data_IF_804130602800
#
_entry.id   IF_804130602800
#
_cell.length_a   1.000
_cell.length_b   1.000
_cell.length_c   1.000
_cell.angle_alpha   90.00
_cell.angle_beta   90.00
_cell.angle_gamma   90.00
#
_symmetry.space_group_name_H-M   'P 1'
#
loop_
_entity.id
_entity.type
_entity.pdbx_description
1 polymer ?
#
# COMPACT_ATOMS: atom_id res chain seq x y z
N UNK A 1 72.98 17.71 140.69
CA UNK A 1 72.16 16.72 139.56
C UNK A 1 71.30 17.85 139.06
N UNK A 2 70.34 18.56 139.98
CA UNK A 2 69.16 18.95 139.12
C UNK A 2 69.43 20.33 137.98
N UNK A 3 70.45 20.77 138.20
CA UNK A 3 70.82 21.72 137.07
C UNK A 3 71.34 21.00 135.56
N UNK A 4 71.40 19.87 135.90
CA UNK A 4 71.61 19.04 134.70
C UNK A 4 70.40 18.24 133.86
N UNK A 5 69.40 18.09 134.53
CA UNK A 5 67.62 17.33 134.21
C UNK A 5 67.30 18.71 133.59
N UNK A 6 67.22 20.15 134.12
CA UNK A 6 66.92 21.20 133.84
C UNK A 6 67.29 21.30 132.50
N UNK A 7 68.79 21.48 131.83
CA UNK A 7 69.20 21.84 131.03
C UNK A 7 68.52 20.61 129.74
N UNK A 8 68.49 19.33 130.01
CA UNK A 8 68.33 18.12 129.53
C UNK A 8 66.88 18.58 128.92
N UNK A 9 65.86 18.70 129.97
CA UNK A 9 64.54 18.54 129.59
C UNK A 9 64.10 20.13 128.40
N UNK A 10 64.67 21.37 129.22
CA UNK A 10 64.79 22.29 128.02
C UNK A 10 65.11 21.97 126.53
N UNK A 11 66.17 21.22 126.77
CA UNK A 11 66.72 20.37 125.17
C UNK A 11 65.57 19.61 124.36
N UNK A 12 65.30 18.84 125.09
CA UNK A 12 63.82 18.22 124.74
C UNK A 12 62.52 18.79 124.36
N UNK A 13 62.21 19.43 124.98
CA UNK A 13 61.01 20.99 124.70
C UNK A 13 61.51 21.51 123.60
N UNK A 14 62.61 21.50 123.36
CA UNK A 14 63.13 22.52 122.20
C UNK A 14 62.80 21.29 120.95
N UNK A 15 63.76 19.76 120.82
CA UNK A 15 63.35 19.25 120.07
C UNK A 15 62.14 18.70 119.48
N UNK A 16 60.89 18.66 120.95
CA UNK A 16 59.80 18.18 120.57
C UNK A 16 59.16 18.98 119.87
N UNK A 17 59.42 20.84 120.41
CA UNK A 17 58.41 21.69 119.50
C UNK A 17 58.61 22.41 118.09
N UNK A 18 60.29 21.68 117.59
CA UNK A 18 60.61 21.00 116.57
C UNK A 18 60.07 20.30 115.66
N UNK A 19 59.47 18.86 116.56
CA UNK A 19 58.76 18.26 115.54
C UNK A 19 57.88 18.12 115.38
N UNK A 20 57.12 18.79 116.23
CA UNK A 20 55.48 19.74 116.36
C UNK A 20 55.29 20.65 115.33
N UNK A 21 56.09 21.71 114.79
CA UNK A 21 56.14 22.72 113.98
C UNK A 21 56.65 21.78 112.44
N UNK A 22 57.63 20.66 112.01
CA UNK A 22 57.47 19.68 111.34
C UNK A 22 56.39 19.41 110.65
N UNK A 23 55.96 18.53 112.21
CA UNK A 23 54.59 17.57 111.38
C UNK A 23 53.14 18.46 111.19
N UNK A 24 53.02 19.70 111.56
CA UNK A 24 51.89 20.75 111.32
C UNK A 24 52.35 21.29 109.93
N UNK A 25 52.97 21.45 109.98
CA UNK A 25 53.63 22.02 108.18
C UNK A 25 53.39 20.37 107.15
N UNK A 26 53.54 19.59 107.67
CA UNK A 26 53.24 18.11 106.99
C UNK A 26 51.97 17.67 106.83
N UNK A 27 51.26 18.24 107.92
CA UNK A 27 49.73 18.10 107.72
C UNK A 27 49.19 19.00 106.82
N UNK A 28 50.00 20.40 106.90
CA UNK A 28 48.99 21.57 106.09
C UNK A 28 49.61 20.97 104.25
N UNK A 29 50.51 20.39 104.17
CA UNK A 29 51.33 19.95 103.17
C UNK A 29 50.03 18.97 102.46
N UNK A 30 49.94 17.81 103.11
CA UNK A 30 48.69 17.37 103.43
C UNK A 30 47.31 17.55 102.59
N UNK A 31 47.11 18.29 103.39
CA UNK A 31 46.09 19.07 103.29
C UNK A 31 45.59 19.84 101.77
N UNK A 32 46.45 20.78 101.77
CA UNK A 32 47.00 21.26 100.18
C UNK A 32 46.98 20.41 99.15
N UNK A 33 47.52 19.26 99.35
CA UNK A 33 48.06 18.43 98.00
C UNK A 33 46.59 17.72 98.00
N UNK A 34 45.57 17.32 99.19
CA UNK A 34 43.84 16.64 98.84
C UNK A 34 43.37 17.52 98.33
N UNK A 35 43.59 18.64 98.48
CA UNK A 35 42.10 19.92 98.01
C UNK A 35 42.98 20.36 96.14
N UNK A 36 43.98 19.76 95.85
CA UNK A 36 44.47 20.07 94.63
C UNK A 36 43.81 18.54 93.99
N UNK A 37 44.02 17.62 94.62
CA UNK A 37 43.46 15.98 94.39
C UNK A 37 42.23 15.63 93.59
N UNK A 38 40.93 16.92 94.65
CA UNK A 38 40.13 16.92 94.75
C UNK A 38 39.84 17.81 93.44
N UNK A 39 40.52 19.00 93.51
CA UNK A 39 40.37 19.58 91.92
C UNK A 39 40.42 19.05 90.45
N UNK A 40 41.27 18.04 90.66
CA UNK A 40 41.59 17.17 89.31
C UNK A 40 41.05 16.63 89.36
N UNK A 41 40.38 15.44 90.12
CA UNK A 41 39.40 15.03 90.08
C UNK A 41 37.62 15.30 89.96
N UNK A 42 37.74 16.55 90.07
CA UNK A 42 36.22 16.83 89.43
C UNK A 42 36.48 17.44 87.66
N UNK A 43 37.87 17.88 87.51
CA UNK A 43 38.60 17.80 86.10
C UNK A 43 38.35 17.13 85.29
N UNK A 44 39.02 15.98 85.81
CA UNK A 44 38.47 14.33 85.43
C UNK A 44 37.41 13.51 84.69
N UNK A 45 36.66 14.09 85.93
CA UNK A 45 34.96 13.84 85.52
C UNK A 45 34.19 14.60 84.19
N UNK A 46 34.67 15.86 84.43
CA UNK A 46 34.01 16.82 83.07
C UNK A 46 35.17 16.19 81.63
N UNK A 47 36.20 16.30 82.15
CA UNK A 47 36.95 15.32 80.50
C UNK A 47 36.40 14.31 80.53
N UNK A 48 35.86 13.07 81.41
CA UNK A 48 34.92 11.94 80.90
C UNK A 48 33.75 11.98 80.68
N UNK A 49 33.16 12.97 80.65
CA UNK A 49 31.95 13.96 80.21
C UNK A 49 31.84 14.05 78.39
N UNK A 50 32.68 15.06 78.06
CA UNK A 50 33.13 15.60 77.14
C UNK A 50 33.90 14.58 76.19
N UNK A 51 34.28 13.60 76.75
CA UNK A 51 34.67 12.25 75.61
C UNK A 51 33.55 11.41 75.41
N UNK A 52 32.61 11.28 76.35
CA UNK A 52 31.58 11.00 75.91
C UNK A 52 30.66 11.37 75.36
N UNK A 53 30.21 12.33 75.44
CA UNK A 53 29.46 13.19 74.58
C UNK A 53 30.30 13.55 73.12
N UNK A 54 31.48 13.32 72.95
CA UNK A 54 31.88 13.23 71.58
C UNK A 54 32.28 11.90 70.93
N UNK A 55 31.69 10.85 71.80
CA UNK A 55 31.82 9.56 71.14
C UNK A 55 30.63 9.15 70.50
N UNK A 56 29.59 9.74 71.38
CA UNK A 56 28.40 9.79 70.71
C UNK A 56 28.25 10.57 69.33
N UNK A 57 28.53 11.66 69.47
CA UNK A 57 28.93 12.61 68.17
C UNK A 57 29.31 11.62 66.86
N UNK A 58 30.52 10.95 67.35
CA UNK A 58 31.37 10.45 66.41
C UNK A 58 30.55 9.49 65.67
N UNK A 59 29.60 7.95 66.37
CA UNK A 59 28.88 7.40 66.41
C UNK A 59 28.10 7.62 65.22
N UNK A 60 27.27 9.09 65.65
CA UNK A 60 26.14 9.36 64.66
C UNK A 60 26.80 10.17 63.39
N UNK A 61 27.80 10.38 63.77
CA UNK A 61 28.79 10.49 62.14
C UNK A 61 28.93 9.51 61.10
N UNK A 62 29.23 8.43 61.83
CA UNK A 62 29.39 7.03 61.39
C UNK A 62 28.34 6.38 60.65
N UNK A 63 27.11 6.55 61.66
CA UNK A 63 25.69 6.08 61.17
C UNK A 63 25.70 6.75 59.55
N UNK A 64 25.67 8.35 59.45
CA UNK A 64 25.22 8.95 58.68
C UNK A 64 26.13 9.18 57.34
N UNK A 65 27.25 8.47 57.59
CA UNK A 65 28.35 8.28 56.59
C UNK A 65 27.83 7.39 55.79
N UNK A 66 27.61 6.03 56.60
CA UNK A 66 27.33 4.78 56.09
C UNK A 66 25.84 4.65 55.59
N UNK A 67 25.10 6.01 55.38
CA UNK A 67 24.05 6.05 54.86
C UNK A 67 24.06 6.69 53.82
N UNK A 68 24.85 7.80 53.42
CA UNK A 68 25.39 8.63 52.35
C UNK A 68 26.09 7.56 51.12
N UNK A 69 27.11 6.93 51.97
CA UNK A 69 27.34 5.78 50.99
C UNK A 69 26.72 4.52 50.45
N UNK A 70 25.54 4.36 51.24
CA UNK A 70 24.61 3.64 50.11
C UNK A 70 23.98 4.28 49.17
N UNK A 71 23.35 5.55 49.72
CA UNK A 71 22.69 6.88 49.00
C UNK A 71 23.78 6.92 47.23
N UNK A 72 24.78 7.04 47.75
CA UNK A 72 25.81 7.25 46.13
C UNK A 72 26.08 6.23 45.50
N UNK A 73 26.13 4.76 46.11
CA UNK A 73 26.04 3.41 45.40
C UNK A 73 24.97 3.46 44.12
N UNK A 74 23.45 3.92 44.76
CA UNK A 74 22.43 3.83 44.23
C UNK A 74 22.59 4.78 43.01
N UNK A 75 22.96 6.02 43.66
CA UNK A 75 22.87 6.78 42.26
C UNK A 75 23.95 6.47 41.41
N UNK A 76 25.03 6.12 41.59
CA UNK A 76 26.16 5.70 40.38
C UNK A 76 25.72 4.57 39.67
N UNK A 77 24.90 3.98 40.44
CA UNK A 77 24.34 2.92 39.34
C UNK A 77 23.11 3.22 38.60
N UNK A 78 22.40 4.09 38.47
CA UNK A 78 21.48 4.92 38.58
C UNK A 78 22.08 5.48 37.19
N UNK A 79 23.27 6.58 36.84
CA UNK A 79 23.88 7.15 36.31
C UNK A 79 24.54 6.50 35.32
N UNK A 80 24.88 4.73 35.57
CA UNK A 80 25.24 4.06 34.39
C UNK A 80 24.39 3.56 33.58
N UNK A 81 23.12 2.88 34.37
CA UNK A 81 21.71 2.92 34.03
C UNK A 81 21.23 3.92 32.67
N UNK A 82 21.77 5.16 32.75
CA UNK A 82 21.43 5.88 32.39
C UNK A 82 22.20 6.24 31.09
N UNK A 83 23.55 5.95 31.08
CA UNK A 83 24.87 5.99 30.25
C UNK A 83 24.01 4.76 28.69
N UNK A 84 23.87 3.98 29.67
CA UNK A 84 23.62 2.51 28.54
C UNK A 84 22.80 2.52 27.59
N UNK A 85 21.13 3.24 28.85
CA UNK A 85 20.07 4.16 27.92
C UNK A 85 20.20 4.70 26.67
N UNK A 86 21.49 5.91 26.96
CA UNK A 86 21.57 7.07 25.81
C UNK A 86 22.47 6.31 24.54
N UNK A 87 23.54 5.32 24.89
CA UNK A 87 23.99 4.89 23.97
C UNK A 87 22.97 4.32 22.79
N UNK A 88 22.32 3.48 23.51
CA UNK A 88 21.19 2.72 22.62
C UNK A 88 20.83 3.69 21.74
N UNK A 89 19.66 4.78 22.81
CA UNK A 89 19.21 5.93 21.56
C UNK A 89 20.01 6.65 20.60
N UNK A 90 21.29 6.70 20.53
CA UNK A 90 22.08 7.10 19.90
C UNK A 90 22.59 6.62 18.60
N UNK A 91 21.96 4.85 18.80
CA UNK A 91 22.61 4.10 17.39
C UNK A 91 21.30 4.36 17.25
N UNK A 92 19.95 3.97 17.47
CA UNK A 92 18.58 4.34 16.90
C UNK A 92 18.82 5.67 16.20
N UNK A 93 18.70 6.56 16.43
CA UNK A 93 19.17 8.23 16.37
C UNK A 93 19.49 7.70 14.64
N UNK A 94 21.33 7.29 14.52
CA UNK A 94 22.03 6.87 13.91
C UNK A 94 21.15 6.24 12.82
N UNK A 95 20.29 5.09 13.23
CA UNK A 95 20.12 4.22 12.05
C UNK A 95 18.70 4.92 11.50
N UNK A 96 17.92 5.73 12.11
CA UNK A 96 16.68 6.65 11.26
C UNK A 96 17.47 7.26 10.58
N UNK A 97 18.59 8.45 10.92
CA UNK A 97 19.21 9.24 10.19
C UNK A 97 19.71 8.64 8.57
N UNK A 98 20.40 7.36 8.23
CA UNK A 98 20.59 6.71 7.38
C UNK A 98 19.23 6.15 6.64
N UNK A 99 17.75 5.98 7.61
CA UNK A 99 16.53 5.51 6.66
C UNK A 99 16.43 6.92 6.01
N UNK A 100 16.45 8.02 7.09
CA UNK A 100 15.98 9.57 6.22
C UNK A 100 16.34 10.00 4.92
N UNK A 101 18.27 9.56 5.10
CA UNK A 101 18.70 9.70 3.38
C UNK A 101 18.09 8.92 2.94
N UNK A 102 18.30 7.83 3.14
CA UNK A 102 17.45 6.88 1.57
C UNK A 102 16.15 7.45 1.47
N UNK A 103 15.66 7.81 1.99
CA UNK A 103 14.12 8.22 2.03
C UNK A 103 14.08 9.66 0.92
N UNK A 104 14.87 10.39 1.29
CA UNK A 104 15.19 11.53 0.70
C UNK A 104 15.48 11.22 -0.41
N UNK A 105 16.41 10.00 -0.65
CA UNK A 105 17.47 10.01 -1.88
C UNK A 105 15.98 9.59 -3.10
N UNK A 106 15.33 8.48 -2.19
CA UNK A 106 14.07 7.60 -3.13
C UNK A 106 13.07 9.04 -3.83
N UNK A 107 12.69 10.03 -2.82
CA UNK A 107 11.78 10.85 -2.96
C UNK A 107 12.47 11.63 -4.04
N UNK A 108 14.00 12.45 -4.20
CA UNK A 108 14.68 12.85 -5.40
C UNK A 108 14.64 12.52 -6.56
N UNK A 109 14.79 11.08 -6.67
CA UNK A 109 14.82 10.27 -7.78
C UNK A 109 12.69 9.86 -8.68
N UNK A 110 12.11 10.01 -7.26
CA UNK A 110 10.85 10.54 -8.06
C UNK A 110 10.23 11.58 -8.75
N UNK A 111 10.82 12.52 -7.90
CA UNK A 111 10.31 13.72 -8.59
C UNK A 111 11.18 14.15 -9.67
N UNK A 112 12.30 13.38 -10.01
CA UNK A 112 13.00 13.91 -11.29
C UNK A 112 12.24 12.77 -12.45
N UNK A 113 12.13 11.73 -12.15
CA UNK A 113 11.17 10.82 -12.95
C UNK A 113 9.86 11.83 -13.47
N UNK A 114 9.30 12.04 -12.71
CA UNK A 114 7.84 12.83 -12.85
C UNK A 114 7.86 14.32 -13.29
N UNK A 115 9.11 15.04 -13.37
CA UNK A 115 9.33 15.96 -14.29
C UNK A 115 9.41 15.92 -15.78
N UNK A 116 10.28 14.96 -16.06
CA UNK A 116 10.63 14.20 -17.07
C UNK A 116 9.53 13.35 -17.75
N UNK A 117 8.38 12.88 -17.02
CA UNK A 117 7.22 12.58 -17.81
C UNK A 117 5.89 13.33 -18.06
N UNK A 118 6.04 14.51 -16.71
CA UNK A 118 5.42 15.51 -17.05
C UNK A 118 5.67 16.45 -18.36
N UNK A 119 7.02 16.47 -19.07
CA UNK A 119 7.27 17.23 -20.37
C UNK A 119 6.85 16.36 -21.63
N UNK A 120 6.97 15.14 -21.18
CA UNK A 120 6.77 13.98 -22.38
C UNK A 120 5.64 14.11 -22.64
N UNK A 121 4.39 14.17 -21.86
CA UNK A 121 3.20 14.60 -22.19
C UNK A 121 2.50 15.95 -22.46
N UNK A 122 3.12 16.86 -22.07
CA UNK A 122 2.82 18.36 -22.53
C UNK A 122 3.29 17.99 -23.93
N UNK A 123 4.72 17.61 -24.38
CA UNK A 123 5.01 17.14 -26.09
C UNK A 123 3.90 16.78 -26.38
N UNK A 124 3.59 15.50 -26.46
CA UNK A 124 2.72 14.39 -26.66
C UNK A 124 1.02 15.16 -27.07
N UNK A 125 0.59 15.93 -26.31
CA UNK A 125 -0.78 16.55 -26.21
C UNK A 125 -0.33 17.46 -27.11
N UNK A 126 0.31 18.19 -27.18
CA UNK A 126 0.41 19.25 -28.83
C UNK A 126 0.50 18.30 -30.16
N UNK A 127 1.05 17.61 -29.99
CA UNK A 127 1.02 16.63 -31.18
C UNK A 127 -0.43 16.34 -31.52
N UNK A 128 -0.90 15.69 -30.85
CA UNK A 128 -2.37 15.08 -30.40
C UNK A 128 -3.31 16.28 -31.03
N UNK A 129 -3.26 17.05 -30.58
CA UNK A 129 -4.29 18.46 -30.73
C UNK A 129 -4.37 19.01 -32.51
N UNK A 130 -3.01 18.96 -32.61
CA UNK A 130 -2.40 19.17 -33.92
C UNK A 130 -3.46 18.32 -35.02
N UNK A 131 -3.12 17.14 -34.84
CA UNK A 131 -3.31 16.37 -35.23
C UNK A 131 -5.07 16.15 -35.00
N UNK A 132 -5.89 16.34 -34.02
CA UNK A 132 -7.34 16.98 -33.95
C UNK A 132 -7.68 17.85 -35.02
N UNK A 133 -7.08 18.77 -35.24
CA UNK A 133 -7.67 19.94 -36.02
C UNK A 133 -7.53 19.46 -37.20
N UNK A 134 -6.22 19.16 -37.81
CA UNK A 134 -5.83 18.34 -39.27
C UNK A 134 -6.85 17.02 -39.56
N UNK A 135 -7.77 16.01 -38.48
CA UNK A 135 -8.87 15.21 -38.75
C UNK A 135 -10.26 15.97 -38.88
N UNK A 136 -10.18 17.45 -37.84
CA UNK A 136 -11.82 18.23 -38.14
C UNK A 136 -11.51 18.84 -39.36
N UNK A 137 -10.31 19.07 -40.13
CA UNK A 137 -10.91 19.71 -41.22
C UNK A 137 -10.95 18.90 -42.67
N UNK A 138 -10.58 17.20 -42.08
CA UNK A 138 -10.65 16.27 -43.39
C UNK A 138 -12.26 15.85 -43.25
N UNK A 139 -13.18 15.47 -42.14
CA UNK A 139 -14.23 15.68 -42.21
C UNK A 139 -14.90 16.67 -42.50
N UNK A 140 -14.82 17.74 -42.23
CA UNK A 140 -15.17 19.28 -42.91
C UNK A 140 -15.47 18.83 -44.56
N UNK A 141 -14.39 18.44 -44.82
CA UNK A 141 -14.14 18.12 -46.50
C UNK A 141 -15.36 16.85 -46.67
N UNK A 142 -15.02 15.83 -46.02
CA UNK A 142 -16.05 14.77 -46.06
C UNK A 142 -17.51 15.19 -46.26
N UNK A 143 -18.07 16.00 -45.52
CA UNK A 143 -19.28 16.17 -45.26
C UNK A 143 -19.73 17.20 -46.18
N UNK A 144 -19.22 17.60 -46.24
CA UNK A 144 -18.85 18.57 -47.69
C UNK A 144 -19.40 18.22 -49.36
N UNK A 145 -18.52 16.95 -49.36
CA UNK A 145 -18.96 15.97 -50.70
C UNK A 145 -19.57 15.00 -50.72
N UNK A 146 -20.61 14.52 -48.93
CA UNK A 146 -21.41 13.66 -48.88
C UNK A 146 -22.68 14.61 -49.20
N UNK A 147 -22.97 15.84 -48.83
CA UNK A 147 -23.63 16.61 -49.12
C UNK A 147 -23.58 17.15 -50.65
N UNK A 148 -22.80 17.20 -51.74
CA UNK A 148 -22.87 17.57 -52.84
C UNK A 148 -23.43 15.39 -53.16
N UNK A 149 -23.31 15.07 -52.92
CA UNK A 149 -23.61 13.57 -53.37
C UNK A 149 -24.48 13.43 -53.32
N UNK A 150 -25.42 13.55 -51.81
CA UNK A 150 -26.85 13.49 -51.63
C UNK A 150 -28.02 14.47 -52.47
N UNK A 151 -27.42 15.02 -52.89
CA UNK A 151 -28.06 16.42 -54.12
C UNK A 151 -27.39 15.91 -55.42
N UNK A 152 -27.07 15.22 -55.91
CA UNK A 152 -26.48 14.50 -57.09
C UNK A 152 -27.88 13.03 -57.15
N UNK A 153 -27.68 12.34 -55.92
CA UNK A 153 -29.06 11.22 -56.53
C UNK A 153 -29.66 11.80 -56.45
N UNK A 154 -30.55 12.73 -55.33
CA UNK A 154 -31.71 13.28 -55.82
C UNK A 154 -32.70 13.53 -56.84
N UNK A 155 -31.28 14.53 -57.92
CA UNK A 155 -31.62 14.80 -59.13
C UNK A 155 -31.56 13.69 -59.99
N UNK A 156 -31.31 12.73 -59.19
CA UNK A 156 -30.93 11.21 -60.44
C UNK A 156 -32.80 10.78 -60.14
N UNK A 157 -32.80 10.59 -59.17
CA UNK A 157 -34.14 9.84 -58.39
C UNK A 157 -35.09 10.69 -59.24
N UNK A 158 -35.55 12.31 -59.06
CA UNK A 158 -36.34 12.97 -60.00
C UNK A 158 -36.37 12.56 -61.27
N UNK A 159 -35.06 12.52 -62.10
CA UNK A 159 -35.17 11.94 -63.65
C UNK A 159 -35.60 10.49 -63.72
N UNK A 160 -35.31 9.57 -62.68
CA UNK A 160 -35.83 8.44 -63.05
C UNK A 160 -37.70 8.30 -62.63
N UNK A 161 -37.81 8.94 -61.92
CA UNK A 161 -39.33 9.09 -61.85
C UNK A 161 -39.73 9.46 -63.00
N UNK A 162 -39.56 10.74 -63.55
CA UNK A 162 -40.01 11.25 -64.82
C UNK A 162 -39.90 10.60 -65.96
N UNK A 163 -38.89 9.54 -65.89
CA UNK A 163 -38.97 8.48 -66.81
C UNK A 163 -40.03 7.02 -66.97
N UNK A 164 -40.28 7.07 -65.73
CA UNK A 164 -41.05 6.02 -65.02
C UNK A 164 -42.36 6.13 -65.13
N UNK A 165 -42.77 7.65 -65.09
CA UNK A 165 -44.19 8.43 -65.47
C UNK A 165 -44.45 8.03 -67.05
N UNK A 166 -43.46 8.88 -67.39
CA UNK A 166 -43.02 8.22 -69.04
C UNK A 166 -43.59 6.87 -69.65
N UNK A 167 -42.89 5.98 -68.92
CA UNK A 167 -42.77 4.75 -69.34
C UNK A 167 -45.09 3.96 -68.96
N UNK A 168 -44.85 4.82 -67.63
CA UNK A 168 -46.81 4.24 -66.93
C UNK A 168 -47.41 4.89 -67.89
N UNK A 169 -46.86 6.06 -68.85
CA UNK A 169 -47.92 6.67 -69.32
C UNK A 169 -47.83 5.84 -70.90
N UNK A 170 -46.89 4.74 -71.23
CA UNK A 170 -46.86 3.96 -72.65
C UNK A 170 -47.60 2.46 -71.93
N UNK A 171 -47.42 2.06 -70.26
CA UNK A 171 -47.67 1.27 -70.05
C UNK A 171 -49.22 1.15 -70.25
N UNK A 172 -50.07 1.87 -69.49
CA UNK A 172 -51.68 2.07 -70.08
C UNK A 172 -52.30 1.33 -71.36
N UNK A 173 -51.27 1.79 -72.55
CA UNK A 173 -51.14 1.07 -73.88
C UNK A 173 -50.81 -0.69 -73.79
N UNK A 174 -50.25 -1.52 -72.84
CA UNK A 174 -50.07 -2.40 -73.35
C UNK A 174 -49.87 -3.36 -71.63
N UNK A 175 -51.50 -3.60 -71.01
CA UNK A 175 -51.14 -4.41 -69.82
C UNK A 175 -50.70 -6.24 -70.23
N UNK A 176 -49.30 -6.58 -69.49
CA UNK A 176 -49.06 -7.83 -69.71
C UNK A 176 -48.24 -8.04 -68.59
N UNK A 177 -48.85 -8.83 -67.89
CA UNK A 177 -48.51 -9.47 -66.63
C UNK A 177 -47.13 -10.35 -66.90
N UNK A 178 -46.10 -9.95 -66.14
CA UNK A 178 -45.48 -11.26 -65.67
C UNK A 178 -44.64 -10.90 -64.40
N UNK A 179 -45.44 -12.16 -63.22
CA UNK A 179 -44.74 -12.23 -62.34
C UNK A 179 -43.33 -12.64 -62.18
N UNK A 180 -42.64 -12.15 -60.99
CA UNK A 180 -40.99 -12.59 -60.78
C UNK A 180 -41.07 -12.90 -59.20
N UNK A 181 -41.18 -14.42 -58.91
CA UNK A 181 -40.66 -15.02 -57.83
C UNK A 181 -39.63 -14.06 -56.96
N UNK A 182 -39.41 -14.31 -55.64
CA UNK A 182 -38.50 -13.56 -55.16
C UNK A 182 -37.14 -14.78 -55.35
N UNK A 183 -35.76 -14.58 -55.81
CA UNK A 183 -34.45 -15.10 -55.85
C UNK A 183 -34.41 -15.34 -55.04
N UNK A 184 -33.39 -16.32 -53.97
CA UNK A 184 -33.39 -17.12 -52.63
C UNK A 184 -31.71 -16.50 -53.04
N UNK A 185 -31.61 -15.53 -53.66
CA UNK A 185 -30.22 -15.29 -53.64
C UNK A 185 -29.16 -14.21 -52.64
N UNK A 186 -30.57 -13.32 -52.55
CA UNK A 186 -30.03 -12.64 -51.19
C UNK A 186 -29.14 -12.84 -50.00
N UNK A 187 -29.72 -14.11 -49.46
CA UNK A 187 -29.07 -14.66 -48.04
C UNK A 187 -27.81 -14.36 -48.38
N UNK A 188 -27.14 -15.02 -49.45
CA UNK A 188 -25.53 -15.45 -49.51
C UNK A 188 -25.24 -14.01 -49.38
N UNK A 189 -25.25 -12.95 -50.15
CA UNK A 189 -24.70 -11.90 -50.08
C UNK A 189 -24.54 -10.99 -49.14
N UNK A 190 -25.79 -11.43 -48.27
CA UNK A 190 -25.20 -10.83 -46.79
C UNK A 190 -24.37 -10.93 -45.59
N UNK A 191 -23.96 -12.47 -46.33
CA UNK A 191 -23.37 -13.52 -45.10
C UNK A 191 -21.77 -12.78 -45.46
N UNK A 192 -21.51 -12.58 -46.73
CA UNK A 192 -20.23 -12.41 -47.47
C UNK A 192 -19.26 -10.74 -47.04
N UNK A 193 -20.05 -10.11 -46.41
CA UNK A 193 -19.79 -8.20 -45.97
C UNK A 193 -20.50 -8.23 -44.05
N UNK A 194 -20.42 -9.52 -43.94
CA UNK A 194 -20.78 -9.24 -42.12
C UNK A 194 -19.74 -9.18 -41.43
N UNK A 195 -19.81 -7.66 -40.53
CA UNK A 195 -19.03 -7.41 -39.46
C UNK A 195 -19.37 -8.00 -38.18
N UNK A 196 -19.01 -7.79 -37.53
CA UNK A 196 -19.01 -8.72 -35.68
C UNK A 196 -19.95 -7.97 -34.88
N UNK A 197 -20.57 -6.65 -35.61
CA UNK A 197 -21.95 -6.28 -34.44
C UNK A 197 -23.56 -6.78 -35.79
N UNK A 198 -23.10 -6.87 -37.37
CA UNK A 198 -24.06 -7.53 -37.79
C UNK A 198 -23.90 -9.05 -37.40
N UNK A 199 -23.30 -9.63 -37.25
CA UNK A 199 -23.30 -11.16 -36.68
C UNK A 199 -23.53 -11.27 -35.42
N UNK A 200 -23.41 -10.14 -34.47
CA UNK A 200 -23.83 -10.44 -33.07
C UNK A 200 -26.07 -9.64 -33.24
N UNK A 201 -26.06 -8.96 -34.23
CA UNK A 201 -27.86 -9.10 -34.36
C UNK A 201 -28.70 -9.99 -34.58
N UNK A 202 -27.70 -10.75 -36.08
CA UNK A 202 -28.35 -11.90 -36.57
C UNK A 202 -28.66 -13.08 -35.36
N UNK A 203 -27.84 -12.96 -33.96
CA UNK A 203 -27.36 -14.07 -33.25
C UNK A 203 -28.17 -13.74 -32.36
N UNK A 204 -28.86 -12.85 -32.07
CA UNK A 204 -29.68 -12.25 -30.81
C UNK A 204 -30.70 -12.01 -30.92
N UNK A 205 -31.31 -12.84 -32.61
CA UNK A 205 -32.89 -13.05 -32.82
C UNK A 205 -33.65 -13.73 -32.08
N UNK A 206 -34.81 -13.44 -31.28
CA UNK A 206 -35.15 -14.40 -30.11
C UNK A 206 -36.46 -15.62 -31.15
N UNK A 207 -35.94 -15.50 -32.02
CA UNK A 207 -36.88 -16.56 -32.97
C UNK A 207 -36.45 -17.40 -33.16
N UNK A 208 -34.89 -17.49 -33.03
CA UNK A 208 -34.30 -18.80 -33.39
C UNK A 208 -33.69 -19.87 -32.44
N UNK A 209 -33.81 -20.76 -32.22
CA UNK A 209 -33.80 -22.17 -31.45
C UNK A 209 -32.13 -22.02 -31.99
N UNK A 210 -31.23 -22.11 -30.37
CA UNK A 210 -29.76 -22.09 -29.78
C UNK A 210 -29.39 -23.22 -29.83
N UNK A 211 -30.06 -24.28 -29.49
CA UNK A 211 -29.65 -25.57 -30.18
C UNK A 211 -28.99 -25.96 -31.85
N UNK A 212 -29.92 -25.12 -32.52
CA UNK A 212 -29.67 -25.88 -34.19
C UNK A 212 -28.56 -25.14 -34.91
N UNK A 213 -28.39 -23.67 -33.75
CA UNK A 213 -27.60 -22.30 -34.58
C UNK A 213 -26.14 -22.81 -34.96
N UNK A 214 -25.76 -23.99 -34.16
CA UNK A 214 -23.93 -24.52 -34.65
C UNK A 214 -23.44 -24.42 -35.80
N UNK A 215 -24.50 -25.08 -36.86
CA UNK A 215 -24.18 -25.66 -37.85
C UNK A 215 -24.33 -24.25 -39.07
N UNK A 216 -25.45 -23.43 -38.61
CA UNK A 216 -25.87 -22.11 -39.53
C UNK A 216 -23.84 -21.32 -39.02
N UNK A 217 -24.07 -20.85 -37.78
CA UNK A 217 -22.77 -20.37 -37.40
C UNK A 217 -21.44 -20.89 -38.44
N UNK A 218 -21.21 -22.53 -37.93
CA UNK A 218 -19.99 -22.81 -38.90
C UNK A 218 -19.86 -22.23 -40.28
N UNK A 219 -21.05 -22.75 -40.81
CA UNK A 219 -21.48 -22.10 -42.56
C UNK A 219 -20.65 -20.75 -42.79
N UNK A 220 -20.93 -19.68 -41.69
CA UNK A 220 -21.10 -18.42 -42.00
C UNK A 220 -19.94 -18.31 -41.44
N UNK A 221 -18.98 -18.65 -40.72
CA UNK A 221 -17.64 -18.23 -40.38
C UNK A 221 -16.78 -19.26 -41.72
N UNK A 222 -17.06 -20.04 -41.92
CA UNK A 222 -16.23 -20.97 -43.03
C UNK A 222 -16.44 -20.12 -44.57
N UNK A 223 -17.34 -18.58 -44.66
CA UNK A 223 -17.05 -18.62 -45.85
C UNK A 223 -16.82 -17.08 -45.58
N UNK A 224 -16.54 -16.63 -44.15
CA UNK A 224 -15.30 -15.64 -43.83
C UNK A 224 -14.05 -15.43 -43.83
N UNK A 225 -13.57 -14.55 -44.39
CA UNK A 225 -12.05 -14.20 -45.31
C UNK A 225 -10.91 -14.43 -43.69
N UNK A 226 -11.52 -14.12 -42.65
CA UNK A 226 -10.50 -13.81 -41.01
C UNK A 226 -12.01 -14.51 -40.04
N UNK A 227 -12.15 -15.38 -39.71
CA UNK A 227 -12.97 -15.95 -38.70
C UNK A 227 -12.37 -16.01 -37.43
N UNK A 228 -11.43 -15.66 -37.42
CA UNK A 228 -10.89 -15.30 -36.34
C UNK A 228 -11.03 -13.94 -35.66
N UNK A 229 -10.76 -13.32 -36.68
CA UNK A 229 -11.08 -11.90 -36.47
C UNK A 229 -12.62 -11.43 -36.12
N UNK A 230 -13.51 -11.90 -36.90
CA UNK A 230 -14.70 -11.93 -36.89
C UNK A 230 -15.69 -12.23 -35.85
N UNK A 231 -15.10 -13.22 -35.26
CA UNK A 231 -15.84 -13.95 -34.12
C UNK A 231 -14.75 -13.03 -33.14
N UNK A 232 -13.75 -12.56 -33.18
CA UNK A 232 -13.23 -11.72 -31.65
C UNK A 232 -13.90 -9.91 -31.84
N UNK A 233 -14.48 -9.63 -33.20
CA UNK A 233 -15.08 -8.25 -32.85
C UNK A 233 -16.56 -8.85 -32.89
N UNK A 234 -16.97 -9.52 -33.22
CA UNK A 234 -18.47 -10.45 -32.21
C UNK A 234 -18.42 -10.62 -30.81
N UNK A 235 -17.22 -10.39 -29.98
CA UNK A 235 -17.17 -10.81 -28.61
C UNK A 235 -17.50 -9.05 -28.05
N UNK A 236 -17.66 -8.12 -28.29
CA UNK A 236 -17.82 -7.12 -27.62
C UNK A 236 -19.59 -7.41 -27.23
N UNK A 237 -20.43 -7.68 -27.37
CA UNK A 237 -21.58 -8.03 -27.00
C UNK A 237 -21.82 -8.95 -25.93
N UNK A 238 -20.78 -9.79 -25.76
CA UNK A 238 -20.37 -10.64 -24.40
C UNK A 238 -20.64 -9.68 -23.00
N UNK A 239 -20.42 -8.16 -22.65
CA UNK A 239 -20.71 -7.42 -21.88
C UNK A 239 -20.55 -6.00 -22.26
N UNK A 240 -22.41 -6.49 -22.78
CA UNK A 240 -23.24 -5.38 -23.49
C UNK A 240 -23.22 -3.93 -22.45
N UNK A 241 -22.65 -2.76 -22.97
CA UNK A 241 -22.56 -1.30 -21.81
C UNK A 241 -24.10 -1.17 -21.48
N UNK A 242 -24.97 -1.68 -21.71
CA UNK A 242 -26.74 -0.40 -21.66
C UNK A 242 -27.61 -1.39 -21.31
N UNK A 243 -27.84 -3.47 -21.04
CA UNK A 243 -28.95 -4.32 -20.57
C UNK A 243 -29.49 -3.65 -19.87
N UNK A 244 -30.55 -3.77 -19.54
CA UNK A 244 -30.87 -3.60 -17.82
C UNK A 244 -31.49 -4.88 -17.80
N UNK A 245 -32.01 -6.08 -18.60
CA UNK A 245 -32.83 -7.32 -18.55
C UNK A 245 -32.09 -8.57 -18.23
N UNK A 246 -32.52 -9.25 -17.37
CA UNK A 246 -31.33 -10.64 -17.26
C UNK A 246 -31.57 -11.45 -18.05
N UNK A 247 -32.65 -11.30 -18.79
CA UNK A 247 -32.67 -12.67 -19.93
C UNK A 247 -32.22 -12.16 -21.05
N UNK A 248 -32.40 -10.90 -21.44
CA UNK A 248 -31.46 -10.68 -22.76
C UNK A 248 -30.02 -10.77 -22.63
N UNK A 249 -29.17 -10.26 -21.72
CA UNK A 249 -27.87 -10.91 -21.23
C UNK A 249 -27.91 -12.43 -21.10
N UNK A 250 -28.65 -12.74 -20.98
CA UNK A 250 -28.11 -14.68 -20.69
C UNK A 250 -27.98 -15.36 -22.31
N UNK A 251 -29.23 -14.65 -23.11
CA UNK A 251 -28.95 -14.87 -24.68
C UNK A 251 -27.22 -14.33 -25.42
N UNK A 252 -27.10 -13.17 -25.30
CA UNK A 252 -26.32 -12.95 -25.79
C UNK A 252 -24.88 -13.61 -25.08
N UNK A 253 -24.99 -13.91 -24.36
CA UNK A 253 -23.88 -14.48 -23.30
C UNK A 253 -23.49 -16.21 -23.71
N UNK A 254 -24.58 -16.58 -24.17
CA UNK A 254 -24.80 -18.03 -24.60
C UNK A 254 -24.27 -18.26 -26.35
N UNK A 255 -24.90 -16.62 -26.84
CA UNK A 255 -24.47 -17.26 -28.24
C UNK A 255 -22.81 -16.80 -28.45
N UNK A 256 -22.69 -15.80 -27.43
CA UNK A 256 -20.74 -15.29 -27.95
C UNK A 256 -20.11 -16.82 -27.27
N UNK A 257 -20.22 -17.83 -26.24
CA UNK A 257 -19.66 -19.27 -26.57
C UNK A 257 -19.85 -20.11 -27.56
N UNK A 258 -21.30 -20.38 -27.89
CA UNK A 258 -21.24 -20.87 -29.11
C UNK A 258 -20.06 -20.38 -30.37
N UNK A 259 -20.14 -19.18 -30.58
CA UNK A 259 -18.96 -18.34 -31.63
C UNK A 259 -17.83 -19.43 -31.52
N UNK A 260 -17.48 -18.93 -29.86
CA UNK A 260 -16.45 -19.39 -29.62
C UNK A 260 -15.86 -21.27 -29.61
N UNK A 261 -16.80 -21.55 -29.80
CA UNK A 261 -16.76 -23.36 -29.86
C UNK A 261 -16.67 -23.32 -30.83
N UNK A 262 -17.37 -23.03 -31.93
CA UNK A 262 -16.94 -22.81 -33.73
C UNK A 262 -15.90 -22.63 -33.89
N UNK A 263 -15.38 -21.45 -33.36
CA UNK A 263 -13.97 -21.15 -33.71
C UNK A 263 -12.83 -22.13 -33.44
N UNK A 264 -13.05 -22.91 -32.25
CA UNK A 264 -12.32 -23.55 -31.69
C UNK A 264 -12.17 -25.36 -32.35
N UNK A 265 -13.59 -25.35 -32.83
CA UNK A 265 -13.82 -26.91 -34.00
C UNK A 265 -13.00 -26.62 -34.99
N UNK A 266 -13.02 -24.81 -35.31
CA UNK A 266 -12.51 -24.83 -36.91
C UNK A 266 -10.94 -24.61 -37.38
N UNK A 267 -10.35 -24.32 -35.70
CA UNK A 267 -9.00 -24.46 -35.80
C UNK A 267 -8.19 -24.00 -36.69
N UNK A 268 -8.50 -22.44 -37.22
CA UNK A 268 -7.99 -21.65 -38.39
C UNK A 268 -6.88 -21.49 -37.83
N UNK A 269 -5.92 -20.84 -38.63
CA UNK A 269 -4.38 -20.18 -38.55
C UNK A 269 -5.07 -18.52 -38.33
N UNK A 270 -5.00 -18.36 -37.28
CA UNK A 270 -4.51 -17.16 -36.29
C UNK A 270 -3.60 -16.28 -36.67
N UNK A 271 -4.00 -14.83 -36.84
CA UNK A 271 -3.28 -13.87 -37.21
C UNK A 271 -2.16 -13.33 -35.84
N UNK A 272 -1.03 -13.13 -35.58
CA UNK A 272 -0.32 -12.35 -34.71
C UNK A 272 -1.34 -11.44 -33.91
N UNK A 273 -2.04 -10.23 -34.93
CA UNK A 273 -2.13 -9.10 -34.33
C UNK A 273 -3.75 -9.71 -33.99
N UNK A 274 -4.75 -10.50 -34.39
CA UNK A 274 -5.98 -10.62 -33.92
C UNK A 274 -5.57 -11.56 -32.09
N UNK A 275 -4.83 -12.30 -32.29
CA UNK A 275 -4.19 -13.45 -30.98
C UNK A 275 -3.59 -12.07 -30.04
N UNK A 276 -3.30 -11.07 -29.97
CA UNK A 276 -2.63 -9.61 -29.07
C UNK A 276 -4.13 -9.07 -28.70
N UNK A 277 -4.87 -8.91 -29.79
CA UNK A 277 -6.59 -7.76 -29.39
C UNK A 277 -7.35 -9.20 -28.56
N UNK A 278 -7.26 -10.54 -28.66
CA UNK A 278 -7.71 -11.42 -28.29
C UNK A 278 -7.61 -11.26 -26.48
N UNK A 279 -5.95 -10.93 -26.26
CA UNK A 279 -5.30 -11.23 -25.24
C UNK A 279 -5.57 -10.14 -24.28
N UNK A 280 -5.98 -9.05 -25.19
CA UNK A 280 -6.29 -7.49 -24.34
C UNK A 280 -7.91 -7.85 -23.45
N UNK A 281 -8.56 -8.26 -24.95
CA UNK A 281 -9.88 -8.45 -24.83
C UNK A 281 -10.12 -9.48 -23.16
N UNK A 282 -9.68 -10.62 -23.16
CA UNK A 282 -9.45 -11.90 -22.25
C UNK A 282 -8.86 -10.90 -20.94
N UNK A 283 -7.97 -9.83 -20.62
CA UNK A 283 -7.42 -9.32 -19.82
C UNK A 283 -8.37 -7.97 -19.10
N UNK A 284 -9.47 -7.50 -19.87
CA UNK A 284 -10.43 -6.66 -20.10
C UNK A 284 -11.74 -7.54 -19.12
N UNK A 285 -11.97 -9.03 -19.80
CA UNK A 285 -12.69 -9.82 -18.97
C UNK A 285 -12.20 -10.37 -17.66
N UNK A 286 -11.33 -10.80 -17.68
CA UNK A 286 -10.91 -11.04 -16.07
C UNK A 286 -10.97 -9.78 -15.11
N UNK A 287 -11.02 -8.90 -15.01
CA UNK A 287 -11.14 -7.42 -14.63
C UNK A 287 -12.58 -7.55 -14.24
N UNK A 288 -13.57 -7.39 -14.92
CA UNK A 288 -15.00 -7.61 -15.18
C UNK A 288 -15.61 -8.88 -13.84
N UNK A 289 -15.37 -9.73 -14.31
CA UNK A 289 -15.73 -10.59 -13.85
C UNK A 289 -15.36 -11.00 -12.33
N UNK A 290 -16.88 -11.23 -11.55
CA UNK A 290 -16.48 -11.69 -10.51
C UNK A 290 -16.49 -13.12 -9.63
N UNK A 291 -15.60 -13.92 -9.15
CA UNK A 291 -15.92 -15.25 -8.42
C UNK A 291 -17.35 -15.43 -7.80
N UNK A 292 -18.57 -15.95 -8.37
CA UNK A 292 -19.60 -15.94 -7.48
C UNK A 292 -20.00 -17.29 -8.35
N UNK A 293 -21.48 -18.04 -7.45
CA UNK A 293 -21.84 -19.13 -8.35
C UNK A 293 -23.01 -18.80 -9.43
N UNK A 294 -23.22 -17.27 -9.15
CA UNK A 294 -24.04 -16.86 -10.32
C UNK A 294 -23.69 -16.77 -11.54
N UNK A 295 -22.40 -16.53 -11.49
CA UNK A 295 -21.75 -16.07 -13.07
C UNK A 295 -20.79 -17.17 -14.10
N UNK A 296 -21.54 -18.68 -13.78
CA UNK A 296 -20.95 -20.19 -14.83
C UNK A 296 -20.91 -19.44 -16.29
N UNK A 297 -21.45 -18.72 -16.77
CA UNK A 297 -21.73 -17.85 -18.16
C UNK A 297 -20.48 -17.11 -18.06
N UNK A 298 -20.56 -16.71 -17.44
CA UNK A 298 -18.91 -15.35 -17.53
C UNK A 298 -17.48 -16.57 -17.61
N UNK A 299 -17.60 -17.23 -16.56
CA UNK A 299 -16.35 -18.57 -16.25
C UNK A 299 -16.35 -19.21 -17.28
N UNK A 300 -17.29 -19.75 -18.31
CA UNK A 300 -17.73 -20.76 -19.24
C UNK A 300 -16.77 -19.56 -20.60
N UNK A 301 -17.56 -18.63 -20.88
CA UNK A 301 -17.29 -17.46 -21.95
C UNK A 301 -15.72 -17.43 -21.98
N UNK A 302 -14.73 -16.99 -20.62
CA UNK A 302 -13.88 -16.70 -20.52
C UNK A 302 -13.05 -17.96 -20.94
N UNK A 303 -13.16 -19.31 -20.81
CA UNK A 303 -12.27 -20.52 -20.87
C UNK A 303 -12.44 -20.64 -22.28
N UNK A 304 -13.50 -20.27 -22.75
CA UNK A 304 -14.09 -20.64 -23.98
C UNK A 304 -12.85 -19.91 -25.63
N UNK A 305 -12.91 -18.13 -24.60
CA UNK A 305 -12.36 -17.17 -25.17
C UNK A 305 -10.31 -17.91 -25.38
N UNK A 306 -10.09 -18.16 -24.02
CA UNK A 306 -8.83 -18.50 -23.90
C UNK A 306 -8.14 -19.98 -24.66
N UNK A 307 -9.08 -20.60 -25.23
CA UNK A 307 -9.13 -22.18 -25.77
C UNK A 307 -9.34 -21.74 -27.40
N UNK A 308 -10.07 -20.81 -27.79
CA UNK A 308 -10.41 -20.74 -29.31
C UNK A 308 -9.23 -19.46 -29.90
N UNK A 309 -8.29 -19.02 -28.97
CA UNK A 309 -6.93 -18.63 -29.15
C UNK A 309 -6.18 -18.50 -28.86
N UNK A 310 -6.07 -19.93 -28.36
CA UNK A 310 -4.52 -20.17 -28.07
C UNK A 310 -3.87 -19.61 -26.84
N UNK A 311 -4.43 -18.78 -26.01
CA UNK A 311 -3.73 -18.22 -25.00
C UNK A 311 -3.45 -18.43 -23.94
N UNK A 312 -3.70 -20.04 -23.42
CA UNK A 312 -3.13 -20.91 -21.97
C UNK A 312 -1.56 -20.57 -22.15
N UNK A 313 -1.05 -20.45 -22.92
CA UNK A 313 0.68 -20.47 -22.86
C UNK A 313 1.06 -18.79 -22.36
N UNK A 314 0.08 -18.37 -22.92
CA UNK A 314 0.55 -16.63 -22.79
C UNK A 314 -0.02 -16.48 -21.36
N UNK A 315 -1.19 -17.07 -20.70
CA UNK A 315 -1.36 -17.07 -19.31
C UNK A 315 -0.51 -16.81 -17.82
N UNK A 316 0.46 -18.07 -18.23
CA UNK A 316 1.58 -18.51 -17.18
C UNK A 316 2.56 -16.94 -17.34
N UNK A 317 2.44 -16.06 -18.39
CA UNK A 317 3.28 -14.48 -17.46
C UNK A 317 2.08 -13.73 -16.96
N UNK A 318 0.61 -14.43 -17.14
CA UNK A 318 -0.68 -13.29 -16.42
C UNK A 318 -0.75 -13.98 -15.29
N UNK A 319 0.21 -14.26 -14.30
CA UNK A 319 0.41 -15.09 -12.81
C UNK A 319 -1.05 -15.13 -12.19
N UNK A 320 -1.23 -16.41 -12.35
CA UNK A 320 -2.74 -17.24 -12.38
C UNK A 320 -2.75 -17.21 -10.73
N UNK A 321 -2.84 -16.86 -9.82
CA UNK A 321 -3.15 -16.91 -8.55
C UNK A 321 -4.58 -16.47 -7.61
N UNK A 322 -5.41 -16.56 -8.70
CA UNK A 322 -7.01 -16.51 -7.98
C UNK A 322 -7.71 -17.20 -9.51
N UNK A 323 -7.87 -18.29 -9.06
CA UNK A 323 -8.94 -19.37 -9.61
C UNK A 323 -8.88 -20.83 -8.94
N UNK A 324 -8.98 -20.63 -7.63
CA UNK A 324 -9.79 -21.58 -6.85
C UNK A 324 -10.51 -21.13 -5.22
#
# INVERSE_FOLDING_TARGET
MVCKRFREIGLKETELNSIRDWVERKMDEVDSNAKKLEEKEKEMIIKEDELQRKKEELHMREKNLAAWEKELEIKEKGVDSAKELNEQRLEELERRDKNLNSVRGFIHSCFKEHLAIKKQVLLERNSVEKRARHLEHKEQKLEYMVRQLEFREAQMWDHLKDLELKQQGLADACNGDMKIEPDESADLKFIVRMDGKTLQMFLNDPEKDLESMGDEIFKVLHLSSDPAKLVLDAMVGFYPPHLRKRDTKFNVRKTCIILLEQLTKMSPNIQPYVTEKAFELASTWKLKMRPSVQNQLEVLGFLHLLAAYNLASILTKMKLQVFW
#
